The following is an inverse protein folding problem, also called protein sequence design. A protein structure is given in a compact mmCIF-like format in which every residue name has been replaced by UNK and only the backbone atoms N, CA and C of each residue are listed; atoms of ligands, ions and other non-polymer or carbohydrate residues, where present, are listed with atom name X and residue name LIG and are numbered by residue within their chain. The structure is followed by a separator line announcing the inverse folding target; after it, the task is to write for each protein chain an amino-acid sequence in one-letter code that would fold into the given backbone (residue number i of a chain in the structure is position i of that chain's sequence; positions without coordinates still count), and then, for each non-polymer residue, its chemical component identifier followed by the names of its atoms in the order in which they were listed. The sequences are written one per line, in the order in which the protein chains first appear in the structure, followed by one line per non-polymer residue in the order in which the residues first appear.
data_IF_407418384306
#
_entry.id   IF_407418384306
#
_cell.length_a   1.000
_cell.length_b   1.000
_cell.length_c   1.000
_cell.angle_alpha   90.00
_cell.angle_beta   90.00
_cell.angle_gamma   90.00
#
_symmetry.space_group_name_H-M   'P 1'
#
loop_
_entity.id
_entity.type
_entity.pdbx_description
1 polymer ?
#
# COMPACT_ATOMS: atom_id res chain seq x y z
N UNK A 1 9.87 91.39 -56.91
CA UNK A 1 9.94 90.07 -58.33
C UNK A 1 10.21 89.01 -56.91
N UNK A 2 9.39 88.41 -56.26
CA UNK A 2 10.08 87.59 -55.41
C UNK A 2 10.09 86.21 -55.92
N UNK A 3 11.23 85.40 -55.63
CA UNK A 3 11.14 83.62 -55.66
C UNK A 3 10.46 82.99 -54.83
N UNK A 4 9.97 82.46 -54.58
CA UNK A 4 9.14 81.04 -53.63
C UNK A 4 10.13 79.94 -53.49
N UNK A 5 10.53 79.78 -52.42
CA UNK A 5 11.25 78.16 -52.24
C UNK A 5 10.53 77.10 -52.26
N UNK A 6 10.58 76.01 -52.29
CA UNK A 6 9.53 74.81 -52.41
C UNK A 6 9.94 74.07 -51.11
N UNK A 7 9.74 73.71 -50.27
CA UNK A 7 9.80 72.77 -49.31
C UNK A 7 9.57 71.72 -49.36
N UNK A 8 10.41 70.77 -49.68
CA UNK A 8 10.14 69.53 -49.49
C UNK A 8 9.82 68.50 -48.14
N UNK A 9 8.91 67.99 -48.51
CA UNK A 9 8.57 67.05 -46.85
C UNK A 9 9.10 65.60 -47.11
N UNK A 10 9.73 65.56 -46.41
CA UNK A 10 10.34 63.61 -46.11
C UNK A 10 8.99 63.17 -45.02
N UNK A 11 8.62 62.50 -45.41
CA UNK A 11 7.81 61.62 -44.98
C UNK A 11 8.51 60.50 -44.09
N UNK A 12 8.43 60.04 -42.70
CA UNK A 12 9.73 59.26 -41.77
C UNK A 12 8.82 57.72 -42.42
N UNK A 13 9.61 56.45 -42.84
CA UNK A 13 9.17 55.11 -43.12
C UNK A 13 8.91 54.15 -41.90
N UNK A 14 8.35 53.95 -41.49
CA UNK A 14 8.05 53.28 -40.32
C UNK A 14 8.10 52.10 -40.11
N UNK A 15 9.34 51.61 -39.68
CA UNK A 15 9.93 50.37 -39.59
C UNK A 15 8.41 49.31 -38.69
N UNK A 16 8.43 48.28 -39.33
CA UNK A 16 7.35 47.24 -38.84
C UNK A 16 8.00 46.81 -37.74
N UNK A 17 7.94 46.52 -36.28
CA UNK A 17 8.19 46.20 -35.40
C UNK A 17 7.52 44.70 -35.30
N UNK A 18 8.52 43.28 -35.81
CA UNK A 18 8.22 42.28 -35.73
C UNK A 18 8.20 41.66 -33.97
N UNK A 19 7.29 41.59 -33.30
CA UNK A 19 6.81 41.07 -32.21
C UNK A 19 7.08 39.15 -32.57
N UNK A 20 8.54 38.97 -32.10
CA UNK A 20 8.16 37.81 -31.85
C UNK A 20 7.96 36.96 -30.80
N UNK A 21 6.82 36.43 -31.01
CA UNK A 21 6.34 35.75 -29.78
C UNK A 21 7.09 34.50 -29.71
N UNK A 22 7.88 34.70 -28.84
CA UNK A 22 8.62 33.26 -28.13
C UNK A 22 6.98 32.72 -27.48
N UNK A 23 6.38 31.31 -28.40
CA UNK A 23 5.94 30.53 -27.66
C UNK A 23 6.31 29.17 -27.07
N UNK A 24 6.92 29.88 -25.40
CA UNK A 24 7.67 28.89 -24.75
C UNK A 24 6.79 27.43 -24.70
N UNK A 25 7.39 26.22 -25.34
CA UNK A 25 6.50 25.20 -25.02
C UNK A 25 6.06 24.96 -23.88
N UNK A 26 5.10 25.01 -22.82
CA UNK A 26 4.98 24.59 -21.67
C UNK A 26 4.88 22.68 -21.91
N UNK A 27 6.19 22.33 -21.76
CA UNK A 27 6.45 21.04 -21.26
C UNK A 27 5.86 20.69 -20.03
N UNK A 28 4.47 20.45 -19.73
CA UNK A 28 3.62 19.85 -18.68
C UNK A 28 4.58 18.60 -18.50
N UNK A 29 5.17 18.47 -17.70
CA UNK A 29 6.30 17.31 -17.13
C UNK A 29 5.17 17.27 -15.84
N UNK A 30 4.51 15.48 -16.58
CA UNK A 30 3.34 15.17 -15.56
C UNK A 30 4.47 14.40 -14.43
N UNK A 31 4.81 15.18 -13.30
CA UNK A 31 5.35 14.46 -12.22
C UNK A 31 4.05 12.92 -11.85
N UNK A 32 4.83 11.88 -12.64
CA UNK A 32 4.10 10.65 -11.88
C UNK A 32 5.24 10.97 -10.32
N UNK A 33 4.41 11.06 -9.63
CA UNK A 33 4.31 11.04 -8.19
C UNK A 33 4.21 9.66 -8.16
N UNK A 34 5.29 8.62 -7.54
CA UNK A 34 5.24 7.74 -7.12
C UNK A 34 4.30 6.90 -6.15
N UNK A 35 2.97 6.57 -6.35
CA UNK A 35 1.73 6.72 -5.60
C UNK A 35 1.74 6.10 -3.82
N UNK A 36 3.05 5.41 -3.21
CA UNK A 36 3.13 5.43 -2.29
C UNK A 36 3.90 6.15 -1.25
N UNK A 37 4.69 6.69 -2.08
CA UNK A 37 6.11 7.34 -1.15
C UNK A 37 6.12 8.82 -0.81
N UNK A 38 6.58 8.88 0.78
CA UNK A 38 7.31 9.71 1.36
C UNK A 38 8.35 10.64 0.42
N UNK A 39 8.28 11.47 -0.11
CA UNK A 39 9.66 11.80 -0.92
C UNK A 39 10.87 11.86 -0.05
N UNK A 40 10.57 11.72 1.11
CA UNK A 40 11.68 11.80 1.99
C UNK A 40 12.84 10.51 1.63
N UNK A 41 12.00 9.14 1.34
CA UNK A 41 12.53 7.81 1.25
C UNK A 41 13.72 8.01 -0.06
N UNK A 42 15.17 8.19 0.21
CA UNK A 42 15.82 8.32 -0.93
C UNK A 42 15.79 7.13 -1.45
N UNK A 43 15.34 6.87 -2.95
CA UNK A 43 15.71 6.00 -3.83
C UNK A 43 17.64 5.95 -4.19
N UNK A 44 17.76 5.31 -3.74
CA UNK A 44 19.33 4.85 -4.84
C UNK A 44 18.88 3.98 -6.10
N UNK A 45 18.81 4.78 -7.07
CA UNK A 45 18.73 4.64 -8.55
C UNK A 45 17.75 5.71 -9.16
N UNK A 46 17.74 5.77 -10.84
CA UNK A 46 17.29 6.15 -11.40
C UNK A 46 15.81 5.64 -11.97
N UNK A 47 15.02 4.82 -11.30
CA UNK A 47 13.64 4.20 -12.13
C UNK A 47 12.91 5.20 -12.62
N UNK A 48 12.83 4.43 -14.33
CA UNK A 48 11.80 5.01 -14.80
C UNK A 48 11.03 4.09 -14.81
N UNK A 49 10.12 4.35 -14.51
CA UNK A 49 8.62 3.12 -14.16
C UNK A 49 7.48 3.52 -15.57
N UNK A 50 7.06 2.69 -16.15
CA UNK A 50 5.99 2.81 -16.89
C UNK A 50 4.87 3.66 -15.91
N UNK A 51 4.38 4.48 -16.87
CA UNK A 51 2.75 4.78 -15.81
C UNK A 51 2.42 3.51 -16.03
N UNK A 52 1.79 3.10 -14.68
CA UNK A 52 1.20 1.76 -14.54
C UNK A 52 -0.07 2.10 -15.04
N UNK A 53 -0.62 1.55 -16.49
CA UNK A 53 -2.03 1.33 -16.32
C UNK A 53 -2.65 0.90 -15.37
N UNK A 54 -3.64 1.55 -15.19
CA UNK A 54 -4.80 1.52 -14.14
C UNK A 54 -4.88 -0.11 -13.96
N UNK A 55 -4.66 -1.14 -13.77
CA UNK A 55 -4.21 -2.41 -13.69
C UNK A 55 -5.61 -3.39 -12.54
N UNK A 56 -6.38 -4.14 -12.96
CA UNK A 56 -7.33 -4.64 -11.76
C UNK A 56 -6.17 -5.36 -10.84
N UNK A 57 -6.06 -5.40 -9.63
CA UNK A 57 -5.59 -6.43 -8.41
C UNK A 57 -6.76 -7.25 -7.97
N UNK A 58 -6.17 -8.37 -7.36
CA UNK A 58 -6.73 -9.24 -6.94
C UNK A 58 -6.41 -10.06 -5.39
N UNK A 59 -7.04 -9.34 -4.43
CA UNK A 59 -6.86 -9.32 -3.05
C UNK A 59 -7.50 -10.79 -2.65
N UNK A 60 -6.86 -11.92 -2.06
CA UNK A 60 -7.64 -12.89 -1.24
C UNK A 60 -6.85 -13.05 0.12
N UNK A 61 -7.90 -13.54 0.90
CA UNK A 61 -7.60 -13.91 2.25
C UNK A 61 -7.43 -15.34 2.61
N UNK A 62 -6.70 -15.32 3.07
CA UNK A 62 -6.94 -17.12 4.00
C UNK A 62 -7.32 -17.68 5.24
N UNK A 63 -7.03 -16.17 6.06
CA UNK A 63 -7.12 -16.26 7.63
C UNK A 63 -6.08 -15.63 8.31
N UNK A 64 -6.36 -14.80 9.04
CA UNK A 64 -5.34 -14.37 10.06
C UNK A 64 -4.65 -13.12 9.13
N UNK A 65 -3.24 -13.06 9.22
CA UNK A 65 -2.63 -12.07 8.28
C UNK A 65 -2.10 -12.90 6.96
N UNK A 66 -2.66 -13.83 6.63
CA UNK A 66 -2.48 -14.48 5.08
C UNK A 66 -3.52 -14.10 4.37
N UNK A 67 -2.17 -13.18 3.57
CA UNK A 67 -3.27 -12.65 1.91
C UNK A 67 -2.21 -13.05 0.81
N UNK A 68 -3.30 -13.00 -0.17
CA UNK A 68 -2.54 -13.26 -1.86
C UNK A 68 -2.77 -12.18 -2.66
N UNK A 69 -1.85 -11.17 -2.87
CA UNK A 69 -2.17 -9.83 -3.45
C UNK A 69 -1.11 -10.30 -5.07
N UNK A 70 -2.57 -9.87 -6.28
CA UNK A 70 -1.96 -10.76 -7.61
C UNK A 70 -2.02 -9.12 -8.45
N UNK A 71 -1.09 -8.82 -9.20
CA UNK A 71 -0.87 -7.56 -9.85
C UNK A 71 -1.32 -8.13 -10.96
N UNK A 72 -1.82 -6.95 -12.16
CA UNK A 72 -2.66 -6.98 -13.53
C UNK A 72 -1.54 -7.59 -14.44
N UNK A 73 -0.27 -8.20 -14.10
CA UNK A 73 0.53 -8.63 -14.88
C UNK A 73 0.81 -10.09 -13.74
N UNK A 74 0.25 -10.43 -13.15
CA UNK A 74 0.46 -11.91 -12.59
C UNK A 74 1.41 -12.16 -11.80
N UNK A 75 1.70 -11.31 -11.13
CA UNK A 75 2.90 -10.84 -9.19
C UNK A 75 2.09 -11.27 -8.40
N UNK A 76 2.67 -12.43 -7.78
CA UNK A 76 2.05 -12.49 -6.94
C UNK A 76 2.50 -12.31 -5.21
N UNK A 77 2.09 -11.62 -4.29
CA UNK A 77 2.56 -11.58 -3.18
C UNK A 77 2.09 -12.28 -1.93
N UNK A 78 2.88 -12.91 -1.22
CA UNK A 78 1.79 -13.82 -0.23
C UNK A 78 2.32 -12.78 1.42
N UNK A 79 1.88 -12.95 1.79
CA UNK A 79 1.70 -12.04 3.12
C UNK A 79 1.29 -12.96 4.43
N UNK A 80 2.46 -12.76 5.13
CA UNK A 80 2.23 -13.48 6.67
C UNK A 80 1.57 -15.09 6.46
N UNK A 81 2.18 -15.89 6.00
CA UNK A 81 1.50 -17.36 5.38
C UNK A 81 1.67 -17.73 7.13
N UNK A 82 0.38 -18.69 7.81
CA UNK A 82 0.40 -19.35 8.68
C UNK A 82 0.45 -20.52 8.66
N UNK A 83 1.20 -20.89 10.38
CA UNK A 83 0.89 -22.74 10.43
C UNK A 83 -0.28 -23.17 10.93
N UNK A 84 -0.74 -24.55 11.43
CA UNK A 84 -1.87 -24.69 12.01
C UNK A 84 -2.38 -24.17 12.69
N UNK A 85 -3.44 -23.21 12.53
CA UNK A 85 -3.98 -22.49 13.66
C UNK A 85 -5.35 -22.57 13.65
N UNK A 86 -6.21 -23.12 13.11
CA UNK A 86 -7.96 -23.59 12.56
C UNK A 86 -8.04 -22.90 11.35
N UNK A 87 -7.69 -22.24 10.96
CA UNK A 87 -7.78 -22.22 9.15
C UNK A 87 -7.69 -23.18 7.99
N UNK A 88 -8.32 -23.19 7.14
CA UNK A 88 -8.00 -24.19 6.10
C UNK A 88 -6.19 -23.70 5.43
N UNK A 89 -5.76 -24.82 5.23
CA UNK A 89 -4.57 -25.21 4.86
C UNK A 89 -4.48 -24.81 3.52
N UNK A 90 -4.15 -23.47 2.19
CA UNK A 90 -4.25 -23.57 1.22
C UNK A 90 -3.20 -23.62 0.63
N UNK A 91 -3.37 -24.41 -0.53
CA UNK A 91 -2.73 -24.59 -1.78
C UNK A 91 -2.08 -23.31 -2.42
N UNK A 92 -1.44 -22.62 -2.10
CA UNK A 92 -1.02 -20.98 -2.94
C UNK A 92 0.29 -21.43 -3.70
N UNK A 93 0.77 -20.31 -4.42
CA UNK A 93 1.92 -20.54 -5.19
C UNK A 93 2.15 -18.51 -5.12
N UNK A 94 3.43 -18.70 -4.90
CA UNK A 94 3.96 -17.27 -5.02
C UNK A 94 5.24 -16.46 -5.53
N UNK A 95 5.34 -15.28 -5.84
CA UNK A 95 6.54 -14.72 -6.30
C UNK A 95 7.75 -14.48 -5.28
N UNK A 96 6.52 -14.12 -3.85
CA UNK A 96 7.08 -13.13 -2.88
C UNK A 96 6.18 -13.51 -2.15
N UNK A 97 7.14 -13.80 -0.87
CA UNK A 97 6.50 -13.78 0.36
C UNK A 97 7.18 -12.79 1.66
N UNK A 98 6.22 -12.44 2.01
CA UNK A 98 6.62 -11.42 3.38
C UNK A 98 6.46 -11.82 4.69
N UNK A 99 7.26 -11.73 5.21
CA UNK A 99 7.40 -12.12 6.69
C UNK A 99 6.96 -11.22 7.94
N UNK A 100 5.75 -10.81 8.36
CA UNK A 100 6.31 -9.36 9.02
C UNK A 100 6.44 -9.87 10.87
N UNK A 101 6.59 -11.34 10.68
CA UNK A 101 6.92 -10.79 12.27
C UNK A 101 7.70 -12.89 12.20
N UNK A 102 8.48 -13.18 13.25
CA UNK A 102 9.23 -14.22 13.12
C UNK A 102 8.43 -15.54 13.94
N UNK A 103 7.30 -15.77 13.69
CA UNK A 103 6.46 -16.62 15.13
C UNK A 103 5.67 -17.86 13.44
N UNK A 104 5.48 -18.68 13.81
CA UNK A 104 4.42 -19.92 13.58
C UNK A 104 3.41 -19.64 12.79
N UNK A 105 2.75 -18.68 13.49
CA UNK A 105 1.77 -17.59 12.79
C UNK A 105 1.60 -16.86 11.48
N UNK A 106 2.97 -16.40 11.26
CA UNK A 106 3.21 -15.35 10.04
C UNK A 106 4.18 -15.63 9.49
N UNK A 107 5.19 -16.72 9.53
CA UNK A 107 6.22 -17.67 9.02
C UNK A 107 6.43 -18.77 8.24
N UNK A 108 5.39 -19.48 7.64
CA UNK A 108 5.30 -20.69 7.24
C UNK A 108 5.22 -20.70 5.66
N UNK A 109 6.88 -19.75 5.54
CA UNK A 109 7.37 -20.13 4.30
C UNK A 109 7.62 -21.06 3.52
N UNK A 110 7.63 -22.51 4.35
CA UNK A 110 7.52 -23.45 3.18
C UNK A 110 5.73 -24.32 2.66
N UNK A 111 5.05 -23.12 3.17
CA UNK A 111 3.53 -23.61 2.81
C UNK A 111 3.28 -23.14 1.20
N UNK A 112 4.13 -22.05 0.62
CA UNK A 112 4.07 -21.16 -0.66
C UNK A 112 5.33 -22.25 -1.64
N UNK A 113 4.51 -22.41 -2.64
CA UNK A 113 4.81 -23.12 -3.65
C UNK A 113 5.42 -21.74 -5.11
N UNK A 114 7.00 -22.88 -5.51
CA UNK A 114 7.04 -22.00 -6.96
C UNK A 114 8.26 -20.93 -6.25
N UNK A 115 8.40 -21.37 -5.29
CA UNK A 115 10.55 -20.82 -5.09
C UNK A 115 10.27 -19.59 -4.46
N UNK A 116 9.45 -18.74 -3.66
CA UNK A 116 9.33 -17.58 -4.06
C UNK A 116 10.57 -16.47 -3.40
N UNK A 117 10.99 -15.35 -3.42
CA UNK A 117 11.75 -14.75 -2.52
C UNK A 117 11.06 -14.23 -1.59
N UNK A 118 11.90 -14.35 0.01
CA UNK A 118 11.47 -13.67 1.02
C UNK A 118 12.09 -13.15 1.82
N UNK A 119 10.91 -11.94 1.92
CA UNK A 119 11.04 -10.61 2.73
C UNK A 119 10.94 -10.55 4.15
N UNK A 120 11.59 -10.82 4.77
CA UNK A 120 11.96 -10.57 6.26
C UNK A 120 11.94 -9.15 7.11
N UNK A 121 10.79 -8.88 7.53
CA UNK A 121 10.72 -7.78 8.43
C UNK A 121 12.06 -7.78 9.56
N UNK A 122 12.69 -9.15 10.04
CA UNK A 122 13.08 -8.55 10.93
C UNK A 122 14.52 -9.29 10.39
N UNK A 123 15.96 -9.21 11.00
CA UNK A 123 17.18 -9.74 10.38
C UNK A 123 16.85 -11.24 11.01
N UNK A 124 17.41 -12.08 10.83
CA UNK A 124 17.31 -13.52 10.89
C UNK A 124 17.97 -13.76 12.41
N UNK A 125 17.61 -14.50 13.29
CA UNK A 125 18.32 -14.56 14.37
C UNK A 125 18.53 -13.22 15.13
N UNK A 126 17.86 -12.67 15.24
CA UNK A 126 18.06 -11.44 15.71
C UNK A 126 16.77 -10.17 15.63
N UNK A 127 16.87 -9.62 17.36
CA UNK A 127 15.67 -8.91 17.25
C UNK A 127 16.02 -7.09 16.97
N UNK A 128 16.36 -7.88 15.80
CA UNK A 128 16.63 -6.00 14.80
C UNK A 128 15.48 -6.11 13.90
N UNK A 129 15.13 -4.52 13.26
CA UNK A 129 14.70 -4.86 11.99
C UNK A 129 15.04 -4.53 10.82
N UNK A 130 15.11 -5.55 9.97
CA UNK A 130 15.62 -5.63 8.75
C UNK A 130 14.87 -4.36 7.72
N UNK A 131 15.65 -3.66 6.65
CA UNK A 131 15.41 -3.01 6.06
C UNK A 131 14.72 -3.58 4.73
N UNK A 132 13.62 -3.54 4.32
CA UNK A 132 13.40 -4.17 2.89
C UNK A 132 12.95 -2.68 1.96
N UNK A 133 13.48 -2.76 0.71
CA UNK A 133 13.06 -1.67 -0.32
C UNK A 133 13.35 -2.72 -1.65
N UNK A 134 12.65 -3.31 -2.21
CA UNK A 134 12.54 -4.12 -3.69
C UNK A 134 11.30 -4.09 -4.04
N UNK A 135 12.29 -3.64 -5.78
CA UNK A 135 11.33 -3.48 -6.80
C UNK A 135 11.57 -4.73 -7.47
N UNK A 136 10.16 -5.73 -7.39
CA UNK A 136 9.92 -6.99 -7.95
C UNK A 136 9.01 -7.23 -8.93
N UNK A 137 9.68 -7.38 -10.22
CA UNK A 137 8.83 -6.76 -11.71
C UNK A 137 8.16 -5.53 -11.63
N UNK A 138 6.95 -5.67 -11.67
CA UNK A 138 5.84 -4.72 -11.05
C UNK A 138 5.54 -4.08 -9.62
N UNK A 139 5.75 -4.79 -8.95
CA UNK A 139 5.58 -4.33 -7.24
C UNK A 139 7.01 -4.11 -6.87
N UNK A 140 6.57 -2.67 -6.02
CA UNK A 140 7.84 -2.13 -4.75
C UNK A 140 7.14 -2.38 -4.10
N UNK A 141 7.49 -3.05 -3.17
CA UNK A 141 7.96 -3.49 -1.74
C UNK A 141 8.77 -2.78 -0.73
N UNK A 142 7.95 -2.54 0.53
CA UNK A 142 9.15 -2.13 1.66
C UNK A 142 8.37 -2.20 2.85
N UNK A 143 9.16 -2.37 4.10
CA UNK A 143 8.43 -2.21 5.24
C UNK A 143 8.53 -1.30 6.34
N UNK A 144 8.42 -1.36 6.97
CA UNK A 144 7.69 -0.37 8.17
C UNK A 144 7.89 -1.02 9.51
N UNK A 145 8.37 -0.73 10.45
CA UNK A 145 8.70 -1.46 12.14
C UNK A 145 7.93 -1.27 12.85
N UNK A 146 6.99 -1.61 13.35
CA UNK A 146 5.94 -2.34 14.10
C UNK A 146 6.10 -2.68 15.31
N UNK A 147 5.36 -2.77 16.47
CA UNK A 147 5.65 -3.56 17.79
C UNK A 147 4.14 -4.14 18.12
N UNK A 148 3.90 -5.32 18.20
CA UNK A 148 3.30 -6.08 18.79
C UNK A 148 3.03 -6.10 20.47
N UNK A 149 2.19 -5.91 21.25
CA UNK A 149 1.92 -6.12 22.44
C UNK A 149 2.28 -7.73 22.72
N UNK A 150 2.54 -7.85 24.01
CA UNK A 150 2.72 -9.47 24.77
C UNK A 150 4.14 -9.15 26.00
N UNK A 151 4.53 -10.22 26.39
CA UNK A 151 5.47 -10.73 27.17
C UNK A 151 6.55 -11.24 25.84
N UNK A 152 7.75 -10.74 26.24
CA UNK A 152 9.11 -11.08 25.46
C UNK A 152 9.10 -12.99 25.73
N UNK A 153 8.84 -13.37 26.80
CA UNK A 153 9.24 -14.59 26.97
C UNK A 153 8.28 -15.76 26.77
N UNK A 154 7.19 -15.29 26.10
CA UNK A 154 6.34 -16.42 25.96
C UNK A 154 6.02 -15.98 24.17
N UNK A 155 6.69 -14.58 23.50
CA UNK A 155 6.37 -14.37 22.11
C UNK A 155 7.39 -14.17 21.34
N UNK A 156 8.60 -14.17 21.97
CA UNK A 156 9.75 -13.77 21.82
C UNK A 156 10.20 -12.15 21.62
N UNK A 157 10.43 -12.02 20.18
CA UNK A 157 11.05 -10.90 19.76
C UNK A 157 9.39 -9.66 19.70
N UNK A 158 9.36 -8.31 20.60
CA UNK A 158 7.86 -7.80 20.17
C UNK A 158 7.82 -6.75 19.05
N UNK A 159 9.00 -7.39 18.42
CA UNK A 159 9.02 -6.10 17.06
C UNK A 159 8.40 -7.20 15.63
N UNK A 160 8.18 -6.50 14.95
CA UNK A 160 7.51 -6.76 13.57
C UNK A 160 7.67 -6.04 12.71
N UNK A 161 6.87 -6.19 11.58
CA UNK A 161 6.80 -5.00 10.64
C UNK A 161 5.44 -5.47 9.67
N UNK A 162 4.84 -3.92 9.18
CA UNK A 162 4.01 -3.78 8.12
C UNK A 162 4.92 -3.78 7.07
N UNK A 163 3.90 -4.32 5.94
CA UNK A 163 4.40 -4.38 4.64
C UNK A 163 3.65 -3.12 3.53
N UNK A 164 4.51 -2.16 2.79
CA UNK A 164 3.47 -1.31 2.09
C UNK A 164 3.63 -1.95 0.48
N UNK A 165 2.67 -2.25 -0.07
CA UNK A 165 3.29 -2.83 -1.81
C UNK A 165 2.58 -1.64 -2.81
N UNK A 166 3.36 -1.21 -3.33
CA UNK A 166 2.69 -0.30 -4.43
C UNK A 166 2.88 -1.23 -6.14
N UNK A 167 1.57 -1.30 -6.50
CA UNK A 167 1.37 -2.56 -7.59
C UNK A 167 0.09 -1.64 -8.55
N UNK A 168 -0.19 -1.51 -9.68
CA UNK A 168 -1.11 -1.07 -10.52
C UNK A 168 -1.52 0.30 -10.07
N UNK A 169 -0.42 1.50 -9.47
CA UNK A 169 -0.69 2.47 -9.34
C UNK A 169 -1.80 2.50 -8.08
N UNK A 170 -1.68 1.36 -7.04
CA UNK A 170 -2.87 1.81 -5.67
C UNK A 170 -1.51 1.45 -4.66
N UNK A 171 -2.29 2.29 -3.81
CA UNK A 171 -0.71 2.00 -2.26
C UNK A 171 -1.56 0.54 -1.63
N UNK A 172 -0.98 -0.73 -0.80
CA UNK A 172 -1.54 -1.20 -0.24
C UNK A 172 -0.55 -1.63 0.91
N UNK A 173 -1.25 -1.66 1.87
CA UNK A 173 -0.39 -1.65 3.36
C UNK A 173 -1.01 -2.49 4.04
N UNK A 174 -0.33 -3.42 4.45
CA UNK A 174 -0.87 -4.50 5.30
C UNK A 174 0.06 -4.25 7.23
N UNK A 175 -0.88 -3.75 7.95
CA UNK A 175 -0.11 -3.60 8.84
C UNK A 175 0.51 -4.44 9.92
N UNK A 176 0.44 -5.37 9.58
CA UNK A 176 1.15 -6.66 10.40
C UNK A 176 0.97 -6.71 11.64
N UNK A 177 1.47 -7.32 12.73
CA UNK A 177 0.92 -7.23 14.24
C UNK A 177 1.58 -5.90 15.50
N UNK A 178 0.71 -5.12 14.08
CA UNK A 178 0.62 -3.00 15.25
C UNK A 178 -0.39 -3.54 16.14
N UNK A 179 0.22 -2.42 17.34
CA UNK A 179 -0.26 -3.27 18.65
C UNK A 179 -0.85 -1.68 19.05
N UNK A 180 -0.58 -0.22 18.37
CA UNK A 180 -1.13 0.34 18.93
C UNK A 180 -1.00 1.71 17.56
N UNK A 181 -2.03 2.99 17.39
CA UNK A 181 -1.45 3.56 16.44
C UNK A 181 -0.10 4.09 16.04
N UNK A 182 -0.07 4.62 14.65
CA UNK A 182 1.22 5.11 14.24
C UNK A 182 1.52 6.07 14.90
N UNK A 183 2.74 6.50 15.11
CA UNK A 183 3.72 7.53 15.18
C UNK A 183 3.93 8.37 14.35
N UNK A 184 4.39 10.01 14.08
CA UNK A 184 4.85 10.42 13.25
C UNK A 184 5.84 9.82 11.94
N UNK A 185 6.38 9.23 12.88
CA UNK A 185 7.51 8.92 11.62
C UNK A 185 7.04 7.68 10.92
N UNK A 186 6.40 6.57 11.50
CA UNK A 186 6.30 5.38 10.93
C UNK A 186 4.72 6.06 10.06
N UNK A 187 4.15 7.01 9.93
CA UNK A 187 3.02 7.58 9.30
C UNK A 187 3.64 7.79 8.23
N UNK A 188 5.18 9.07 8.51
CA UNK A 188 6.05 9.04 7.46
C UNK A 188 6.60 7.86 6.31
N UNK A 189 6.61 6.68 7.37
CA UNK A 189 7.72 5.60 6.43
C UNK A 189 6.41 4.96 5.54
N UNK A 190 4.85 5.00 5.91
CA UNK A 190 4.03 3.83 5.57
C UNK A 190 3.57 4.97 4.33
N UNK A 191 3.47 6.43 4.08
CA UNK A 191 3.14 7.46 2.96
C UNK A 191 1.61 7.13 2.66
N UNK A 192 1.62 7.18 1.28
CA UNK A 192 -0.24 7.22 1.13
C UNK A 192 -0.89 5.52 0.95
N UNK A 193 -1.30 5.46 1.60
CA UNK A 193 -2.33 4.44 1.37
C UNK A 193 -3.37 4.19 0.85
N UNK A 194 -3.65 3.98 -0.53
CA UNK A 194 -5.74 3.37 -0.90
C UNK A 194 -6.31 2.13 -0.52
N UNK A 195 -5.59 1.05 -0.05
CA UNK A 195 -5.93 0.15 0.51
C UNK A 195 -5.12 -0.15 1.60
N UNK A 196 -5.85 -0.33 3.11
CA UNK A 196 -5.21 -0.96 4.17
C UNK A 196 -6.26 -2.68 4.40
N UNK A 197 -5.01 -3.40 5.04
CA UNK A 197 -4.85 -5.08 5.19
C UNK A 197 -4.80 -5.00 7.17
N UNK A 198 -5.85 -4.75 7.54
CA UNK A 198 -6.04 -3.62 9.11
C UNK A 198 -6.42 -5.18 10.23
N UNK A 199 -5.25 -5.19 11.37
CA UNK A 199 -5.33 -5.75 11.97
C UNK A 199 -6.43 -5.51 13.25
N UNK A 200 -7.32 -6.46 13.81
CA UNK A 200 -8.21 -5.94 14.43
C UNK A 200 -8.17 -6.79 15.95
N UNK A 201 -7.89 -7.69 15.93
CA UNK A 201 -7.62 -8.97 16.77
C UNK A 201 -7.62 -8.47 18.67
N UNK A 202 -7.11 -7.48 19.29
CA UNK A 202 -7.01 -6.50 20.32
C UNK A 202 -5.83 -7.26 21.37
N UNK A 203 -6.03 -8.59 21.30
CA UNK A 203 -5.09 -9.27 22.23
C UNK A 203 -3.52 -9.32 22.33
N UNK A 204 -3.26 -9.29 21.22
CA UNK A 204 -1.82 -8.58 21.00
C UNK A 204 -1.09 -7.76 20.03
N UNK A 205 -2.63 -7.80 19.13
CA UNK A 205 -2.44 -6.00 18.31
C UNK A 205 -3.71 -5.50 19.22
N UNK A 206 -3.91 -4.08 17.86
CA UNK A 206 -5.08 -3.29 18.26
C UNK A 206 -6.10 -4.01 18.25
N UNK A 207 -6.91 -3.64 18.86
CA UNK A 207 -8.68 -3.86 18.74
C UNK A 207 -9.25 -2.98 18.15
N UNK A 208 -10.83 -2.88 17.91
CA UNK A 208 -11.31 -2.60 16.81
C UNK A 208 -11.19 -0.57 17.20
N UNK A 209 -11.04 -0.34 18.55
CA UNK A 209 -11.22 1.06 18.25
C UNK A 209 -9.76 1.52 18.09
N UNK A 210 -8.82 1.03 18.64
CA UNK A 210 -7.05 1.39 17.64
C UNK A 210 -7.17 1.08 16.46
N UNK A 211 -7.98 -0.15 15.57
CA UNK A 211 -7.57 -0.09 14.01
C UNK A 211 -8.39 1.03 13.73
N UNK A 212 -9.30 1.30 14.33
CA UNK A 212 -10.51 2.62 13.66
C UNK A 212 -9.86 3.79 13.32
N UNK A 213 -8.90 4.40 15.06
CA UNK A 213 -7.91 5.11 15.03
C UNK A 213 -6.97 5.05 13.71
N UNK A 214 -6.14 3.83 13.47
CA UNK A 214 -5.30 3.79 12.33
C UNK A 214 -6.04 4.14 11.16
N UNK A 215 -7.13 3.81 10.75
CA UNK A 215 -8.22 4.46 9.50
C UNK A 215 -8.12 6.03 9.84
N UNK A 216 -9.02 6.63 10.53
CA UNK A 216 -8.54 8.02 10.79
C UNK A 216 -6.98 8.87 11.14
N UNK A 217 -6.50 8.46 11.23
CA UNK A 217 -4.80 8.28 10.42
C UNK A 217 -4.61 8.24 8.90
N UNK A 218 -4.43 7.15 8.73
CA UNK A 218 -3.93 7.11 7.05
C UNK A 218 -5.12 7.16 6.18
N UNK A 219 -6.23 7.48 6.18
CA UNK A 219 -7.54 7.84 5.47
C UNK A 219 -7.09 7.61 4.10
N UNK A 220 -7.50 5.96 4.33
CA UNK A 220 -7.76 5.05 3.03
C UNK A 220 -8.66 4.79 2.64
N UNK A 221 -8.63 4.25 1.40
CA UNK A 221 -10.42 4.36 0.56
C UNK A 221 -11.03 3.05 1.09
N UNK A 222 -10.21 1.83 0.79
CA UNK A 222 -10.66 0.70 1.35
C UNK A 222 -10.24 -0.41 2.72
N UNK A 223 -10.38 -0.69 3.35
CA UNK A 223 -10.29 -1.32 4.55
C UNK A 223 -10.98 -3.20 4.72
N UNK A 224 -9.72 -3.59 5.16
CA UNK A 224 -10.00 -4.80 5.10
C UNK A 224 -9.68 -5.73 6.38
N UNK A 225 -10.61 -5.64 7.26
CA UNK A 225 -10.14 -6.30 8.45
C UNK A 225 -9.89 -7.88 8.44
N UNK A 226 -8.58 -7.90 9.44
CA UNK A 226 -7.85 -9.17 9.78
C UNK A 226 -7.57 -9.56 11.08
N UNK A 227 -6.98 -10.28 10.98
CA UNK A 227 -6.12 -11.25 12.60
C UNK A 227 -7.49 -11.02 13.97
N UNK A 228 -8.95 -11.07 13.30
CA UNK A 228 -9.72 -11.18 14.27
C UNK A 228 -10.56 -12.76 14.41
N UNK A 229 -9.52 -13.85 13.82
CA UNK A 229 -10.09 -15.30 13.90
C UNK A 229 -11.56 -15.28 13.78
N UNK A 230 -12.20 -16.10 14.48
CA UNK A 230 -13.89 -16.19 13.86
C UNK A 230 -14.69 -15.18 15.18
N UNK A 231 -13.93 -14.23 15.90
CA UNK A 231 -14.57 -13.78 16.74
C UNK A 231 -15.44 -12.09 16.38
N UNK A 232 -16.60 -12.74 15.84
CA UNK A 232 -17.53 -12.11 15.69
C UNK A 232 -18.13 -10.82 16.47
N UNK A 233 -18.00 -10.74 17.41
CA UNK A 233 -17.91 -9.42 18.51
C UNK A 233 -16.46 -8.44 18.11
N UNK A 234 -15.78 -8.82 17.89
CA UNK A 234 -14.54 -8.01 17.39
C UNK A 234 -14.84 -6.89 16.19
N UNK A 235 -15.41 -8.40 15.45
CA UNK A 235 -15.73 -7.74 13.95
C UNK A 235 -16.51 -6.56 13.88
N UNK A 236 -17.94 -7.09 14.97
CA UNK A 236 -18.97 -6.18 14.84
C UNK A 236 -18.65 -4.54 15.68
N UNK A 237 -17.39 -4.94 17.01
CA UNK A 237 -17.74 -3.50 17.24
C UNK A 237 -16.29 -2.63 16.27
N UNK A 238 -16.12 -3.06 15.57
CA UNK A 238 -14.92 -2.78 14.46
C UNK A 238 -15.69 -2.12 13.43
N UNK A 239 -16.99 -2.74 13.05
CA UNK A 239 -17.81 -2.13 12.20
C UNK A 239 -19.12 -1.38 12.35
N UNK A 240 -18.77 -0.81 13.97
CA UNK A 240 -19.85 -0.40 14.37
C UNK A 240 -19.46 1.24 14.88
N UNK A 241 -19.43 2.12 13.49
CA UNK A 241 -19.18 3.27 13.33
C UNK A 241 -19.24 4.28 12.14
N UNK A 242 -18.74 4.91 11.92
CA UNK A 242 -19.28 5.73 10.83
C UNK A 242 -18.69 5.74 9.57
N UNK A 243 -17.94 4.33 9.81
CA UNK A 243 -17.48 3.57 8.25
C UNK A 243 -18.83 2.28 7.08
N UNK A 244 -18.72 2.62 6.39
CA UNK A 244 -19.96 1.47 5.80
C UNK A 244 -18.82 0.51 5.62
N UNK A 245 -19.92 -0.72 5.89
CA UNK A 245 -19.01 -1.89 5.91
C UNK A 245 -20.35 -2.95 4.84
N UNK A 246 -19.33 -3.34 3.76
CA UNK A 246 -19.60 -4.88 2.74
C UNK A 246 -19.46 -6.21 2.98
N UNK A 247 -20.08 -7.18 3.78
CA UNK A 247 -20.11 -8.33 3.93
C UNK A 247 -20.03 -8.93 2.95
N UNK A 248 -18.74 -9.55 1.97
CA UNK A 248 -18.87 -10.57 0.66
C UNK A 248 -19.19 -11.54 1.19
N UNK A 249 -19.34 -12.83 0.48
CA UNK A 249 -19.77 -13.96 0.47
C UNK A 249 -18.13 -14.84 -0.06
N UNK A 250 -17.38 -14.14 -0.64
CA UNK A 250 -15.97 -14.28 -1.05
C UNK A 250 -14.86 -14.36 -0.41
N UNK A 251 -13.71 -14.45 -0.27
CA UNK A 251 -12.84 -14.71 0.43
C UNK A 251 -11.73 -13.97 -0.63
N UNK A 252 -12.26 -13.50 -1.48
CA UNK A 252 -11.40 -12.38 -2.35
C UNK A 252 -12.32 -11.36 -2.90
N UNK A 253 -11.43 -10.58 -3.81
CA UNK A 253 -12.07 -9.23 -3.97
C UNK A 253 -11.20 -9.03 -5.39
N UNK A 254 -11.70 -8.19 -6.57
CA UNK A 254 -10.70 -7.66 -7.32
C UNK A 254 -11.21 -6.02 -7.47
N UNK A 255 -9.95 -5.28 -7.47
CA UNK A 255 -10.24 -4.05 -7.57
C UNK A 255 -9.38 -3.12 -8.44
N UNK A 256 -9.31 -1.43 -8.65
CA UNK A 256 -8.28 -1.24 -8.91
C UNK A 256 -8.73 0.46 -8.87
N UNK A 257 -7.57 1.26 -8.62
CA UNK A 257 -7.44 2.85 -8.78
C UNK A 257 -8.96 3.41 -9.31
N UNK A 258 -9.68 3.23 -10.23
CA UNK A 258 -10.73 3.90 -10.81
C UNK A 258 -12.10 3.36 -9.84
N UNK A 259 -12.46 2.19 -8.88
CA UNK A 259 -13.37 1.29 -8.63
C UNK A 259 -13.08 1.61 -6.93
N UNK A 260 -11.99 2.41 -6.18
CA UNK A 260 -11.90 2.49 -5.10
C UNK A 260 -12.75 3.47 -4.48
N UNK A 261 -13.52 3.50 -3.65
CA UNK A 261 -14.57 4.24 -3.02
C UNK A 261 -14.34 5.86 -2.58
N UNK A 262 -14.98 6.88 -2.71
CA UNK A 262 -14.58 7.95 -2.69
C UNK A 262 -14.20 8.01 -0.81
N UNK A 263 -14.50 7.71 0.01
CA UNK A 263 -14.49 8.06 1.35
C UNK A 263 -14.08 6.14 2.06
N UNK A 264 -13.38 6.20 3.03
CA UNK A 264 -13.11 4.97 3.47
C UNK A 264 -14.64 4.21 4.10
N UNK A 265 -13.95 2.63 3.40
CA UNK A 265 -15.38 1.69 3.37
C UNK A 265 -14.70 0.69 3.58
N UNK A 266 -15.25 -0.21 4.87
CA UNK A 266 -14.63 -1.65 5.06
C UNK A 266 -15.15 -2.55 4.38
N UNK A 267 -14.16 -3.89 3.62
CA UNK A 267 -14.75 -4.71 3.28
C UNK A 267 -14.38 -6.48 3.86
N UNK A 268 -15.50 -6.90 4.04
CA UNK A 268 -15.03 -8.27 5.12
C UNK A 268 -15.26 -9.20 4.27
N UNK A 269 -14.09 -9.64 4.16
CA UNK A 269 -14.05 -11.16 3.26
C UNK A 269 -14.28 -12.44 4.00
N UNK A 270 -15.10 -13.60 3.49
CA UNK A 270 -15.25 -14.66 3.80
C UNK A 270 -14.06 -15.09 5.00
N UNK A 271 -14.17 -15.36 6.11
CA UNK A 271 -13.58 -16.63 6.72
C UNK A 271 -13.58 -17.80 5.80
N UNK A 272 -13.04 -18.21 5.48
CA UNK A 272 -12.28 -19.62 5.40
C UNK A 272 -12.74 -20.74 6.54
N UNK A 273 -13.53 -21.73 6.19
CA UNK A 273 -13.74 -23.25 6.94
C UNK A 273 -13.05 -24.12 6.38
N UNK A 274 -13.16 -25.27 7.10
CA UNK A 274 -12.94 -26.97 6.39
C UNK A 274 -14.11 -26.96 5.72
N UNK A 275 -13.18 -27.33 4.43
CA UNK A 275 -14.55 -27.61 3.20
C UNK A 275 -14.69 -26.57 2.48
N UNK A 276 -13.90 -25.16 2.67
CA UNK A 276 -14.42 -24.49 1.50
C UNK A 276 -13.30 -24.01 0.81
N UNK A 277 -12.10 -24.67 0.83
CA UNK A 277 -11.08 -24.80 0.18
C UNK A 277 -10.94 -25.89 -1.15
#
# INVERSE_FOLDING_TARGET
MELKAQSSKFKPFGRPLLFLIFVIPYLLVLQVQAACRNPNIVQSGPFLRPAAASGRIEIKWFGHSFFQLTSSEGTKIITDPFGAMGFPMPEVWGNVVTVGREHGNHNNVGLVKGNPVVLRGLKEGKDEWNQVNLTFRDVLIYNVPVYQRGLPEYYGSLKGSGFVFEMDGLCIFHSGDVSEPFNEDQLQMIGHVDILLQTIGGVYTVGPEGGKKIIEQLKPKMVIPMHYWYNMNVLDRFTDGPYRSWFLNTNSLTTSKDTLPLTPEIFILKVLREGDL
#
